data_IF_788585465054
#
_entry.id   IF_788585465054
#
_cell.length_a   1.000
_cell.length_b   1.000
_cell.length_c   1.000
_cell.angle_alpha   90.00
_cell.angle_beta   90.00
_cell.angle_gamma   90.00
#
_symmetry.space_group_name_H-M   'P 1'
#
loop_
_entity.id
_entity.type
_entity.pdbx_description
1 polymer ?
#
# COMPACT_ATOMS: atom_id res chain seq x y z
N UNK A 1 -32.35 -17.26 -3.63
CA UNK A 1 -32.32 -15.32 -2.81
C UNK A 1 -31.57 -14.60 -2.50
N UNK A 2 -30.58 -14.71 -2.92
CA UNK A 2 -29.40 -13.67 -2.24
C UNK A 2 -28.59 -13.19 -3.36
N UNK A 3 -29.73 -12.10 -4.18
CA UNK A 3 -29.69 -11.10 -4.69
C UNK A 3 -29.27 -9.60 -4.02
N UNK A 4 -28.11 -8.79 -3.67
CA UNK A 4 -28.20 -7.73 -3.31
C UNK A 4 -26.17 -7.71 -2.32
N UNK A 5 -25.61 -8.10 -3.14
CA UNK A 5 -24.17 -7.89 -2.99
C UNK A 5 -23.96 -6.09 -2.49
N UNK A 6 -23.95 -5.74 -1.01
CA UNK A 6 -24.28 -4.17 -0.91
C UNK A 6 -23.08 -3.82 -1.55
N UNK A 7 -22.47 -2.87 -2.62
CA UNK A 7 -21.56 -2.53 -3.01
C UNK A 7 -22.11 -0.79 -3.09
N UNK A 8 -21.63 -0.42 -1.93
CA UNK A 8 -21.92 1.19 -1.15
C UNK A 8 -20.50 1.85 -1.82
N UNK A 9 -20.84 3.14 -2.37
CA UNK A 9 -19.71 4.06 -2.55
C UNK A 9 -19.81 5.04 -1.91
N UNK A 10 -18.79 4.89 -0.52
CA UNK A 10 -19.32 6.00 0.54
C UNK A 10 -17.76 7.23 0.45
N UNK A 11 -18.45 8.95 0.61
CA UNK A 11 -17.56 9.77 0.75
C UNK A 11 -16.43 9.48 1.80
N UNK A 12 -15.58 10.00 2.18
CA UNK A 12 -14.52 9.24 3.13
C UNK A 12 -14.92 10.67 3.92
N UNK A 13 -14.96 12.22 3.58
CA UNK A 13 -15.16 13.29 4.30
C UNK A 13 -16.57 13.14 5.69
N UNK A 14 -17.54 12.47 4.77
CA UNK A 14 -18.24 12.20 5.46
C UNK A 14 -18.59 10.81 6.37
N UNK A 15 -17.27 9.77 6.15
CA UNK A 15 -17.31 9.03 7.54
C UNK A 15 -16.62 9.79 8.92
N UNK A 16 -15.51 10.96 8.34
CA UNK A 16 -14.65 11.66 9.46
C UNK A 16 -15.44 12.51 10.59
N UNK A 17 -17.00 12.87 9.95
CA UNK A 17 -17.64 13.81 10.92
C UNK A 17 -18.84 12.98 11.30
N UNK A 18 -19.06 11.53 11.03
CA UNK A 18 -20.08 10.79 11.67
C UNK A 18 -19.02 9.98 13.42
N UNK A 19 -17.23 10.36 12.81
CA UNK A 19 -16.80 9.46 14.35
C UNK A 19 -16.86 10.66 15.25
N UNK A 20 -16.85 12.02 15.07
CA UNK A 20 -16.56 13.26 15.81
C UNK A 20 -18.14 13.31 16.46
N UNK A 21 -18.91 13.52 15.58
CA UNK A 21 -20.47 13.29 16.45
C UNK A 21 -20.82 11.83 17.68
N UNK A 22 -19.92 11.50 17.47
CA UNK A 22 -20.21 9.90 18.64
C UNK A 22 -18.85 10.48 20.07
N UNK A 23 -18.34 10.98 19.60
CA UNK A 23 -16.96 11.43 20.45
C UNK A 23 -17.71 12.24 21.36
N UNK A 24 -18.62 13.19 20.86
CA UNK A 24 -19.44 14.14 21.71
C UNK A 24 -20.42 13.42 22.36
N UNK A 25 -21.03 12.43 22.48
CA UNK A 25 -21.87 12.02 22.75
C UNK A 25 -21.42 11.33 24.11
N UNK A 26 -20.19 10.86 24.50
CA UNK A 26 -19.49 10.01 25.10
C UNK A 26 -18.61 10.53 26.48
N UNK A 27 -18.69 11.85 26.09
CA UNK A 27 -17.91 12.56 26.65
C UNK A 27 -18.97 13.55 28.20
N UNK A 28 -20.25 13.50 27.99
CA UNK A 28 -21.15 14.36 28.64
C UNK A 28 -21.61 13.25 29.75
N UNK A 29 -21.44 12.01 30.21
CA UNK A 29 -21.52 11.51 31.36
C UNK A 29 -20.51 10.27 32.18
N UNK A 30 -20.07 11.25 32.66
CA UNK A 30 -19.34 10.62 33.94
C UNK A 30 -18.62 11.86 35.16
N UNK A 31 -19.38 12.33 35.74
CA UNK A 31 -18.25 12.95 36.60
C UNK A 31 -19.28 12.97 37.88
N UNK A 32 -18.89 12.51 38.98
CA UNK A 32 -18.68 12.42 40.50
C UNK A 32 -18.15 11.64 40.93
N UNK A 33 -17.31 11.41 41.75
CA UNK A 33 -16.38 10.30 42.49
C UNK A 33 -15.16 10.74 42.94
N UNK A 34 -14.79 10.79 44.02
CA UNK A 34 -13.87 11.30 44.85
C UNK A 34 -12.79 10.76 45.18
N UNK A 35 -11.62 11.50 45.05
CA UNK A 35 -10.52 11.01 45.50
C UNK A 35 -9.97 10.32 46.84
N UNK A 36 -8.91 9.69 46.90
CA UNK A 36 -7.79 9.62 47.56
C UNK A 36 -6.53 9.80 47.24
N UNK A 37 -5.26 10.49 47.87
CA UNK A 37 -3.71 10.12 48.29
C UNK A 37 -2.76 9.74 47.84
N UNK A 38 -1.83 9.75 47.19
CA UNK A 38 -0.15 9.73 47.26
C UNK A 38 0.32 7.97 47.03
N UNK A 39 0.81 8.21 45.68
CA UNK A 39 1.88 7.13 45.36
C UNK A 39 3.17 8.28 44.82
N UNK A 40 4.37 8.13 45.34
CA UNK A 40 5.53 8.91 45.17
C UNK A 40 5.77 8.36 43.29
N UNK A 41 6.22 9.97 43.26
CA UNK A 41 6.47 10.19 41.88
C UNK A 41 8.18 9.62 41.50
N UNK A 42 7.94 8.51 40.53
CA UNK A 42 8.95 8.02 40.11
C UNK A 42 9.05 9.07 38.78
N UNK A 43 10.65 9.57 38.66
CA UNK A 43 10.96 10.08 37.22
C UNK A 43 10.96 9.68 36.23
N UNK A 44 10.62 9.30 35.28
CA UNK A 44 10.83 8.81 34.25
C UNK A 44 11.14 10.08 33.45
N UNK A 45 12.39 9.91 32.96
CA UNK A 45 13.27 10.89 31.96
C UNK A 45 12.41 10.02 30.79
N UNK A 46 11.46 11.20 29.83
CA UNK A 46 11.28 11.07 28.73
C UNK A 46 12.22 11.94 27.72
N UNK A 47 12.85 11.24 27.18
CA UNK A 47 13.16 11.34 26.10
C UNK A 47 12.25 11.83 24.91
N UNK A 48 12.35 13.28 24.40
CA UNK A 48 11.69 13.91 24.07
C UNK A 48 12.52 13.82 22.38
N UNK A 49 12.03 12.58 21.53
CA UNK A 49 12.78 12.86 20.53
C UNK A 49 12.23 13.86 19.83
N UNK A 50 12.47 14.92 19.54
CA UNK A 50 12.70 16.05 18.54
C UNK A 50 12.13 15.42 17.67
N UNK A 51 11.47 15.48 16.91
CA UNK A 51 11.11 15.05 15.50
C UNK A 51 11.23 16.06 14.54
N UNK A 52 12.56 16.43 14.28
CA UNK A 52 12.75 17.82 13.42
C UNK A 52 11.46 17.11 11.81
N UNK A 53 10.56 18.15 12.18
CA UNK A 53 9.53 18.75 11.26
C UNK A 53 10.43 19.36 9.96
N UNK A 54 10.81 18.35 9.00
CA UNK A 54 11.29 18.65 7.55
C UNK A 54 9.49 18.91 6.86
N UNK A 55 9.92 20.89 7.20
CA UNK A 55 8.92 21.22 6.77
C UNK A 55 9.54 22.11 5.06
N UNK A 56 9.14 21.18 4.20
CA UNK A 56 9.36 21.35 2.96
C UNK A 56 7.88 22.80 2.87
N UNK A 57 8.96 23.23 1.74
CA UNK A 57 7.74 24.72 1.31
C UNK A 57 6.06 24.77 0.90
N UNK A 58 5.53 25.53 1.51
CA UNK A 58 4.05 25.69 1.22
C UNK A 58 3.60 26.29 -0.34
N UNK A 59 4.65 26.33 -1.07
CA UNK A 59 4.48 26.79 -2.97
C UNK A 59 4.25 25.66 -3.46
N UNK A 60 2.91 25.28 -3.93
CA UNK A 60 2.13 24.48 -4.66
C UNK A 60 3.11 22.61 -4.11
N UNK A 61 1.81 22.20 -3.57
CA UNK A 61 1.77 20.83 -2.74
C UNK A 61 1.77 20.22 -4.05
N UNK A 62 2.63 19.54 -4.63
CA UNK A 62 2.34 18.49 -5.76
C UNK A 62 0.93 17.67 -5.30
N UNK A 63 -0.09 17.51 -6.51
CA UNK A 63 -0.75 16.89 -5.52
C UNK A 63 -1.02 15.03 -6.07
N UNK A 64 -0.80 14.67 -4.85
CA UNK A 64 -0.53 13.23 -5.21
C UNK A 64 -1.46 12.43 -5.23
N UNK A 65 -2.22 11.33 -6.23
CA UNK A 65 -3.11 10.76 -6.59
C UNK A 65 -2.19 8.87 -6.04
N UNK A 66 -2.80 8.06 -5.34
CA UNK A 66 -2.17 7.14 -5.65
C UNK A 66 -2.97 6.27 -6.73
N UNK A 67 -1.52 5.88 -7.73
CA UNK A 67 -2.34 4.93 -8.38
C UNK A 67 -2.15 3.53 -8.52
N UNK A 68 -1.49 3.21 -7.64
CA UNK A 68 -1.95 1.61 -7.55
C UNK A 68 -1.44 1.15 -6.42
N UNK A 69 -2.03 0.29 -5.56
CA UNK A 69 -1.81 -0.16 -3.56
C UNK A 69 -2.10 -1.22 -3.67
N UNK A 70 -1.60 -2.19 -2.55
CA UNK A 70 -2.16 -3.64 -1.89
C UNK A 70 -1.80 -3.59 -0.63
N UNK A 71 -3.10 -4.53 -0.20
CA UNK A 71 -2.97 -4.20 1.68
C UNK A 71 -1.45 -5.32 1.88
N UNK A 72 -1.29 -4.96 2.80
CA UNK A 72 -0.21 -6.71 3.15
C UNK A 72 -0.74 -7.11 4.02
N UNK A 73 -0.85 -8.29 4.52
CA UNK A 73 -0.87 -9.10 5.55
C UNK A 73 0.68 -9.70 6.08
N UNK A 74 0.68 -10.89 6.97
CA UNK A 74 1.38 -12.07 7.42
C UNK A 74 1.46 -13.30 6.59
N UNK A 75 2.01 -13.90 6.26
CA UNK A 75 2.19 -15.56 5.72
C UNK A 75 2.79 -15.94 6.84
N UNK A 76 2.56 -17.49 6.92
CA UNK A 76 3.12 -18.72 7.58
C UNK A 76 3.58 -19.29 6.49
N UNK A 77 5.05 -20.26 6.23
CA UNK A 77 5.90 -19.47 6.44
C UNK A 77 6.52 -18.20 5.79
N UNK A 78 6.57 -17.12 6.69
CA UNK A 78 7.29 -16.22 5.82
C UNK A 78 8.52 -16.28 4.51
N UNK A 79 8.54 -15.67 3.56
CA UNK A 79 9.77 -15.60 2.45
C UNK A 79 11.08 -14.78 3.17
N UNK A 80 12.14 -15.27 2.82
CA UNK A 80 13.23 -14.47 3.48
C UNK A 80 13.98 -14.53 2.23
N UNK A 81 14.72 -12.93 2.29
CA UNK A 81 15.71 -12.82 0.92
C UNK A 81 17.06 -12.48 1.42
N UNK A 82 18.02 -12.33 1.14
CA UNK A 82 19.41 -12.24 1.45
C UNK A 82 20.24 -11.86 0.15
N UNK A 83 21.08 -10.85 0.30
CA UNK A 83 21.60 -10.07 -1.10
C UNK A 83 20.75 -10.38 -2.48
N UNK A 84 19.70 -9.93 -2.26
CA UNK A 84 18.71 -10.40 -3.75
C UNK A 84 18.33 -8.97 -4.21
N UNK A 85 17.76 -9.16 -5.36
CA UNK A 85 16.83 -7.78 -5.55
C UNK A 85 15.54 -8.87 -6.19
N UNK A 86 14.66 -8.19 -5.47
CA UNK A 86 13.35 -8.03 -6.32
C UNK A 86 12.52 -7.13 -7.26
N UNK A 87 12.04 -7.40 -7.98
CA UNK A 87 11.45 -6.79 -8.98
C UNK A 87 9.91 -6.83 -9.28
N UNK A 88 9.31 -6.07 -8.87
CA UNK A 88 7.66 -6.02 -8.30
C UNK A 88 7.20 -5.22 -9.43
N UNK A 89 5.78 -5.82 -10.20
CA UNK A 89 5.24 -5.21 -10.98
C UNK A 89 3.72 -4.68 -10.44
N UNK A 90 3.60 -3.34 -10.55
CA UNK A 90 2.71 -2.42 -10.55
C UNK A 90 1.79 -2.05 -11.78
N UNK A 91 0.57 -2.39 -11.99
CA UNK A 91 -0.60 -2.14 -12.64
C UNK A 91 -1.36 -0.59 -12.67
N UNK A 92 -0.78 0.65 -13.09
CA UNK A 92 -1.05 1.92 -12.33
C UNK A 92 -2.71 1.89 -12.87
N UNK A 93 -3.75 3.00 -12.92
CA UNK A 93 -4.96 2.81 -12.69
C UNK A 93 -4.75 4.79 -13.40
N UNK A 94 -3.94 5.51 -13.13
CA UNK A 94 -3.82 6.73 -13.43
C UNK A 94 -2.22 6.86 -13.77
N UNK A 95 -2.23 7.97 -14.76
CA UNK A 95 -0.84 8.63 -14.99
C UNK A 95 -0.43 9.79 -14.37
N UNK A 96 0.85 9.95 -14.64
CA UNK A 96 1.08 11.51 -14.12
C UNK A 96 2.79 11.81 -14.53
N UNK A 97 3.39 12.45 -14.29
CA UNK A 97 4.36 13.35 -14.65
C UNK A 97 6.01 12.98 -13.47
N UNK A 98 5.45 12.65 -12.20
CA UNK A 98 6.26 12.41 -11.63
C UNK A 98 5.33 10.57 -10.55
N UNK A 99 6.79 10.33 -10.08
CA UNK A 99 6.23 9.15 -9.47
C UNK A 99 6.76 9.22 -7.87
N UNK A 100 5.99 8.64 -7.32
CA UNK A 100 6.98 8.30 -5.36
C UNK A 100 6.30 6.62 -5.36
N UNK A 101 7.13 5.39 -4.66
CA UNK A 101 6.84 4.63 -3.87
C UNK A 101 6.61 4.48 -2.58
N UNK A 102 5.72 3.41 -2.32
CA UNK A 102 5.28 3.56 -1.00
C UNK A 102 6.09 1.63 -0.66
N UNK A 103 6.98 1.72 0.66
CA UNK A 103 7.74 0.47 1.21
C UNK A 103 6.84 0.61 2.18
N UNK A 104 6.84 -0.72 3.12
CA UNK A 104 6.47 -0.94 4.09
C UNK A 104 6.83 -2.10 5.07
N UNK A 105 7.28 -2.19 6.00
CA UNK A 105 7.65 -2.80 7.20
C UNK A 105 6.84 -3.09 8.27
N UNK A 106 5.24 -2.87 7.86
CA UNK A 106 4.36 -2.69 9.14
C UNK A 106 4.28 -3.83 10.16
N UNK A 107 4.73 -5.27 9.27
CA UNK A 107 4.50 -6.44 10.14
C UNK A 107 5.89 -7.00 10.29
N UNK A 108 7.11 -6.80 10.02
CA UNK A 108 8.06 -7.31 10.49
C UNK A 108 8.69 -7.12 11.60
N UNK A 109 9.56 -7.92 11.75
CA UNK A 109 10.35 -7.99 13.44
C UNK A 109 11.42 -7.69 13.75
N UNK A 110 11.63 -7.22 12.45
CA UNK A 110 13.48 -6.14 12.47
C UNK A 110 13.68 -5.52 11.38
N UNK A 111 14.14 -4.33 11.61
CA UNK A 111 14.62 -3.20 10.63
C UNK A 111 14.81 -3.90 9.15
N UNK A 112 13.60 -2.91 8.38
CA UNK A 112 13.98 -3.27 6.91
C UNK A 112 15.39 -2.71 6.15
N UNK A 113 16.58 -3.55 5.81
CA UNK A 113 17.17 -2.35 4.86
C UNK A 113 17.24 -2.55 3.60
N UNK A 114 16.60 -1.64 3.29
CA UNK A 114 16.60 -1.36 1.36
C UNK A 114 18.09 -0.87 1.02
N UNK A 115 19.26 -1.62 0.23
CA UNK A 115 20.05 -1.25 -0.40
C UNK A 115 20.17 0.04 -1.48
N UNK A 116 19.48 -0.33 -2.00
CA UNK A 116 18.98 0.43 -3.35
C UNK A 116 17.24 -0.04 -4.25
N UNK A 117 16.62 1.08 -4.43
CA UNK A 117 15.60 0.93 -5.02
C UNK A 117 15.41 1.63 -6.44
N UNK A 118 14.56 1.06 -7.57
CA UNK A 118 14.47 1.81 -8.84
C UNK A 118 12.97 1.96 -9.39
N UNK A 119 12.62 2.61 -9.74
CA UNK A 119 11.59 2.77 -10.79
C UNK A 119 11.43 2.79 -11.88
N UNK A 120 10.93 2.05 -13.07
CA UNK A 120 10.94 1.87 -14.28
C UNK A 120 9.68 1.58 -15.23
N UNK A 121 9.50 1.92 -16.04
CA UNK A 121 8.29 1.41 -17.03
C UNK A 121 8.77 -0.03 -17.49
N UNK A 122 7.51 -1.10 -17.38
CA UNK A 122 8.12 -2.44 -17.97
C UNK A 122 8.23 -2.38 -19.07
N UNK A 123 8.90 -3.14 -19.93
CA UNK A 123 8.80 -3.45 -21.24
C UNK A 123 7.81 -4.74 -21.28
N UNK A 124 8.46 -5.85 -20.98
CA UNK A 124 7.91 -7.53 -21.07
C UNK A 124 8.43 -8.01 -19.94
N UNK A 125 8.17 -9.15 -18.97
CA UNK A 125 8.70 -9.69 -18.30
C UNK A 125 9.12 -8.98 -17.60
N UNK A 126 10.72 -9.19 -16.55
CA UNK A 126 11.99 -8.36 -16.27
C UNK A 126 11.84 -7.26 -16.92
N UNK A 127 11.91 -7.19 -17.59
CA UNK A 127 12.37 -6.07 -18.52
C UNK A 127 11.71 -4.77 -18.40
N UNK A 128 12.79 -3.77 -18.01
CA UNK A 128 11.99 -2.52 -18.06
C UNK A 128 12.58 -1.28 -19.44
N UNK A 129 12.22 -0.72 -19.62
CA UNK A 129 12.30 0.30 -20.98
C UNK A 129 13.84 1.08 -20.32
N UNK A 130 15.22 0.91 -20.39
CA UNK A 130 16.11 1.60 -19.83
C UNK A 130 16.32 2.84 -19.52
N UNK A 131 15.60 3.59 -20.17
CA UNK A 131 15.83 5.29 -20.75
C UNK A 131 14.42 5.51 -19.43
N UNK A 132 13.58 4.56 -18.79
CA UNK A 132 12.64 5.21 -18.26
C UNK A 132 12.83 5.06 -16.52
N UNK A 133 14.26 4.49 -16.32
CA UNK A 133 14.58 3.87 -15.26
C UNK A 133 14.93 5.06 -14.37
N UNK A 134 14.47 5.11 -12.82
CA UNK A 134 15.10 6.16 -12.17
C UNK A 134 15.17 5.64 -10.66
N UNK A 135 16.82 5.91 -10.40
CA UNK A 135 17.08 5.78 -8.82
C UNK A 135 16.01 5.88 -8.03
N UNK A 136 15.33 5.26 -6.60
CA UNK A 136 14.84 5.91 -5.69
C UNK A 136 15.76 6.56 -4.59
N UNK A 137 15.17 7.83 -3.90
CA UNK A 137 15.74 8.05 -2.64
C UNK A 137 14.62 8.17 -1.32
N UNK A 138 14.97 8.28 0.12
CA UNK A 138 14.18 8.28 0.69
C UNK A 138 14.91 9.62 1.60
N UNK A 139 14.49 10.53 1.54
CA UNK A 139 15.07 11.48 2.37
C UNK A 139 15.97 11.73 1.93
N UNK A 140 16.96 11.60 0.44
CA UNK A 140 17.93 11.94 0.12
C UNK A 140 18.86 10.67 -0.12
N UNK A 141 18.61 9.69 0.59
CA UNK A 141 19.62 8.45 0.75
C UNK A 141 18.94 7.53 -0.29
N UNK A 142 19.86 6.59 -0.72
CA UNK A 142 19.65 6.00 -1.90
C UNK A 142 19.33 4.24 -0.72
N UNK A 143 20.20 4.57 0.14
CA UNK A 143 20.18 3.27 1.14
C UNK A 143 19.60 3.82 2.33
N UNK A 144 18.30 2.72 3.04
CA UNK A 144 17.42 3.23 4.02
C UNK A 144 17.19 2.41 4.92
N UNK A 145 16.84 2.22 5.82
CA UNK A 145 16.25 1.26 6.74
C UNK A 145 14.76 1.52 7.36
N UNK A 146 13.62 0.84 6.90
CA UNK A 146 12.31 1.52 7.42
C UNK A 146 12.22 0.16 8.86
N UNK A 147 12.01 1.64 9.72
CA UNK A 147 11.46 0.32 10.92
C UNK A 147 10.54 -0.17 11.39
N UNK A 148 10.27 -0.87 12.00
CA UNK A 148 9.56 -1.90 12.25
C UNK A 148 8.45 -1.12 12.84
N UNK A 149 7.35 -2.06 12.45
CA UNK A 149 5.96 -1.65 12.02
C UNK A 149 5.58 0.16 11.20
N UNK A 150 7.07 0.29 10.75
CA UNK A 150 6.79 1.55 9.95
C UNK A 150 6.27 1.23 8.55
N UNK A 151 6.46 2.63 7.81
CA UNK A 151 5.69 2.77 6.04
C UNK A 151 6.71 4.25 5.60
N UNK A 152 7.51 3.99 4.39
CA UNK A 152 8.36 5.25 4.08
C UNK A 152 7.26 5.10 2.67
N UNK A 153 7.39 6.90 2.17
CA UNK A 153 7.39 7.22 0.91
C UNK A 153 8.56 7.51 0.63
N UNK A 154 9.01 7.25 -1.02
CA UNK A 154 10.15 7.74 -1.47
C UNK A 154 9.85 9.23 -1.54
N UNK A 155 11.19 9.71 -2.02
CA UNK A 155 11.43 11.31 -2.80
C UNK A 155 10.69 10.84 -3.92
N UNK A 156 10.05 12.35 -4.62
CA UNK A 156 9.49 12.06 -6.01
C UNK A 156 10.22 12.24 -7.06
N UNK A 157 10.13 11.01 -7.89
CA UNK A 157 11.10 11.14 -9.13
C UNK A 157 10.35 11.90 -10.42
N UNK A 158 11.18 12.45 -11.48
CA UNK A 158 10.25 12.93 -12.89
C UNK A 158 10.41 11.70 -13.67
N UNK A 159 9.43 10.98 -13.69
CA UNK A 159 8.96 9.92 -14.82
C UNK A 159 7.91 10.26 -15.46
N UNK A 160 7.26 10.14 -16.95
CA UNK A 160 6.15 10.20 -17.64
C UNK A 160 5.67 8.95 -17.46
N UNK A 161 4.94 8.66 -16.85
CA UNK A 161 3.80 7.15 -16.30
C UNK A 161 2.49 7.28 -17.42
N UNK A 162 1.62 7.00 -18.48
CA UNK A 162 0.61 6.84 -18.85
C UNK A 162 -0.43 6.03 -18.07
N UNK A 163 -1.50 6.23 -18.19
CA UNK A 163 -2.36 5.50 -17.04
C UNK A 163 -2.24 3.39 -17.62
N UNK A 164 -3.15 2.98 -16.79
CA UNK A 164 -2.74 1.52 -17.22
C UNK A 164 -1.61 0.80 -17.85
N UNK A 165 -0.66 1.27 -17.20
CA UNK A 165 0.64 1.03 -17.35
C UNK A 165 1.19 0.38 -16.50
N UNK A 166 1.65 -0.58 -16.75
CA UNK A 166 2.90 -1.65 -15.71
C UNK A 166 3.90 -0.97 -15.41
N UNK A 167 4.55 -0.49 -14.16
CA UNK A 167 5.40 0.13 -13.76
C UNK A 167 6.29 -1.37 -12.68
N UNK A 168 7.82 -1.44 -13.30
CA UNK A 168 8.77 -2.34 -12.66
C UNK A 168 9.37 -1.63 -11.18
N UNK A 169 9.03 -2.12 -10.16
CA UNK A 169 9.97 -1.10 -8.94
C UNK A 169 10.72 -2.22 -8.30
N UNK A 170 12.25 -2.12 -8.18
CA UNK A 170 12.59 -3.03 -8.09
C UNK A 170 13.49 -2.64 -6.42
N UNK A 171 13.92 -3.08 -5.24
CA UNK A 171 14.33 -3.38 -4.25
C UNK A 171 15.48 -4.18 -3.89
N UNK A 172 16.89 -3.91 -3.84
CA UNK A 172 17.80 -3.93 -3.11
C UNK A 172 17.82 -4.43 -1.64
N UNK A 173 17.61 -6.25 -1.43
CA UNK A 173 17.90 -6.25 -0.09
C UNK A 173 19.05 -7.37 0.11
N UNK A 174 20.07 -6.27 0.57
CA UNK A 174 21.34 -6.39 1.00
C UNK A 174 21.76 -7.57 2.28
N UNK A 175 20.55 -7.61 3.16
CA UNK A 175 20.95 -8.17 4.58
C UNK A 175 19.93 -9.45 4.56
N UNK A 176 19.85 -10.50 5.24
CA UNK A 176 18.57 -10.73 5.31
C UNK A 176 17.29 -10.73 6.11
N UNK A 177 16.20 -10.62 5.20
CA UNK A 177 14.77 -9.86 5.23
C UNK A 177 13.81 -10.60 5.11
N UNK A 178 12.99 -10.75 6.42
CA UNK A 178 12.26 -12.00 6.38
C UNK A 178 10.96 -10.68 5.65
N UNK A 179 10.03 -11.35 4.89
CA UNK A 179 8.67 -10.94 4.25
C UNK A 179 7.30 -10.99 5.15
N UNK A 180 7.01 -10.58 6.43
CA UNK A 180 6.18 -10.73 7.05
C UNK A 180 5.10 -9.72 6.46
N UNK A 181 5.45 -8.40 5.85
CA UNK A 181 4.48 -7.77 5.32
C UNK A 181 4.58 -7.76 3.60
N UNK A 182 3.64 -8.62 3.11
CA UNK A 182 3.43 -9.28 1.47
C UNK A 182 2.21 -9.27 1.54
N UNK A 183 2.07 -9.15 -0.07
CA UNK A 183 0.81 -9.57 -0.16
C UNK A 183 0.52 -10.35 -1.27
N UNK A 184 -0.30 -11.54 -0.92
CA UNK A 184 -0.26 -12.80 -1.73
C UNK A 184 -0.82 -13.22 -3.02
N UNK A 185 -2.18 -12.31 -3.22
CA UNK A 185 -2.54 -12.83 -4.37
C UNK A 185 -3.20 -11.28 -5.37
N UNK A 186 -1.77 -11.65 -5.45
CA UNK A 186 -0.95 -10.55 -6.50
C UNK A 186 -1.72 -10.56 -8.15
N UNK A 187 -1.88 -12.44 -8.03
CA UNK A 187 -2.23 -12.56 -9.14
C UNK A 187 -1.51 -12.24 -10.67
N UNK A 188 0.07 -11.53 -10.03
CA UNK A 188 0.78 -10.66 -10.98
C UNK A 188 2.32 -11.57 -10.84
N UNK A 189 2.58 -11.67 -11.95
CA UNK A 189 4.16 -12.15 -12.00
C UNK A 189 5.08 -11.30 -11.86
N UNK A 190 5.71 -11.17 -10.46
CA UNK A 190 6.51 -10.51 -10.05
C UNK A 190 8.06 -11.90 -9.40
N UNK A 191 9.01 -11.00 -10.10
CA UNK A 191 10.52 -11.40 -10.03
C UNK A 191 11.62 -11.16 -9.13
N UNK A 192 12.69 -12.51 -8.66
CA UNK A 192 13.25 -12.33 -8.07
C UNK A 192 15.19 -12.86 -8.74
N UNK A 193 15.78 -11.85 -8.49
CA UNK A 193 17.15 -12.19 -9.24
C UNK A 193 17.83 -13.61 -8.44
N UNK A 194 17.88 -14.37 -9.81
CA UNK A 194 18.73 -15.50 -9.18
C UNK A 194 20.09 -15.16 -8.32
N UNK A 195 20.64 -14.05 -8.68
CA UNK A 195 21.94 -13.75 -8.44
C UNK A 195 22.15 -12.83 -7.84
N UNK A 196 23.27 -12.93 -6.63
CA UNK A 196 23.38 -12.60 -5.67
C UNK A 196 23.71 -11.03 -6.35
N UNK A 197 23.38 -9.93 -5.50
CA UNK A 197 23.20 -8.64 -5.64
C UNK A 197 22.46 -7.70 -5.94
N UNK A 198 23.29 -6.13 -6.31
CA UNK A 198 22.19 -5.23 -6.24
C UNK A 198 22.28 -5.17 -8.18
N UNK A 199 20.71 -5.67 -9.09
CA UNK A 199 20.29 -5.24 -9.90
C UNK A 199 18.83 -4.27 -10.53
N UNK A 200 19.38 -4.10 -9.43
CA UNK A 200 17.74 -2.55 -9.45
C UNK A 200 17.51 -2.14 -10.77
N UNK A 201 18.87 -1.27 -11.25
CA UNK A 201 18.43 -0.46 -12.16
C UNK A 201 19.00 -0.94 -13.61
N UNK A 202 19.12 -2.68 -13.26
CA UNK A 202 19.47 -3.63 -14.53
C UNK A 202 18.42 -3.63 -15.86
N UNK A 203 18.58 -3.55 -16.84
CA UNK A 203 17.69 -3.56 -18.02
C UNK A 203 16.84 -4.97 -17.71
N UNK A 204 17.21 -6.14 -17.28
CA UNK A 204 16.68 -7.15 -17.23
C UNK A 204 17.00 -7.64 -16.10
N UNK A 205 16.57 -8.70 -14.85
CA UNK A 205 16.77 -9.50 -14.14
C UNK A 205 17.45 -10.76 -14.60
N UNK A 206 18.62 -11.09 -14.14
CA UNK A 206 19.34 -12.46 -14.47
C UNK A 206 18.94 -13.46 -13.64
N UNK A 207 18.67 -14.27 -14.49
CA UNK A 207 17.96 -15.85 -14.24
C UNK A 207 17.12 -15.84 -13.30
N UNK A 208 16.11 -14.69 -13.24
CA UNK A 208 15.14 -14.55 -12.64
C UNK A 208 14.20 -15.68 -12.13
N UNK A 209 13.70 -15.70 -10.96
CA UNK A 209 12.68 -16.79 -10.56
C UNK A 209 11.37 -15.96 -10.35
N UNK A 210 10.80 -16.61 -10.39
CA UNK A 210 9.36 -15.96 -10.35
C UNK A 210 8.64 -16.13 -9.08
N UNK A 211 7.95 -15.15 -8.77
CA UNK A 211 7.03 -15.39 -7.74
C UNK A 211 5.56 -14.59 -7.79
N UNK A 212 4.52 -14.81 -6.95
CA UNK A 212 3.66 -14.12 -7.33
C UNK A 212 3.19 -13.33 -6.20
N UNK A 213 3.82 -12.42 -5.45
CA UNK A 213 3.79 -11.90 -4.45
C UNK A 213 4.33 -10.72 -4.62
N UNK A 214 3.61 -9.14 -3.75
CA UNK A 214 3.93 -8.27 -3.59
C UNK A 214 5.06 -8.09 -2.31
N UNK A 215 6.50 -8.48 -2.15
CA UNK A 215 6.73 -8.33 -0.76
C UNK A 215 7.24 -6.80 -0.32
N UNK A 216 6.84 -6.16 1.02
CA UNK A 216 6.94 -4.47 0.97
C UNK A 216 6.70 -3.78 0.24
N UNK A 217 6.57 -3.73 -1.00
CA UNK A 217 5.89 -2.77 -2.08
C UNK A 217 4.01 -2.96 -1.59
N UNK A 218 3.67 -1.33 -1.05
CA UNK A 218 2.05 -1.43 -0.98
C UNK A 218 1.62 -0.18 -1.82
N UNK A 219 2.57 0.69 -2.50
CA UNK A 219 1.68 1.32 -3.32
C UNK A 219 2.88 2.25 -4.16
N UNK A 220 2.06 2.94 -5.55
CA UNK A 220 2.88 4.08 -6.32
C UNK A 220 1.81 5.10 -6.29
N UNK A 221 2.13 6.61 -5.80
CA UNK A 221 1.84 7.84 -5.76
C UNK A 221 2.43 8.24 -7.18
N UNK A 222 1.35 9.20 -8.10
CA UNK A 222 1.43 9.64 -8.77
C UNK A 222 0.99 11.52 -8.72
N UNK A 223 1.97 12.16 -9.47
CA UNK A 223 1.32 13.46 -9.43
C UNK A 223 0.85 14.14 -11.15
N UNK A 224 -0.23 14.75 -10.66
CA UNK A 224 -1.09 15.16 -12.07
C UNK A 224 -1.01 16.61 -12.01
N UNK A 225 -1.36 17.14 -13.53
CA UNK A 225 -1.40 18.74 -13.41
C UNK A 225 -2.91 18.89 -13.16
N UNK A 226 -3.27 17.96 -13.49
CA UNK A 226 -4.97 18.27 -13.04
C UNK A 226 -5.22 17.60 -11.62
N UNK A 227 -5.87 18.12 -10.73
CA UNK A 227 -6.48 17.48 -9.70
C UNK A 227 -7.01 16.35 -9.50
N UNK A 228 -6.57 15.47 -9.61
CA UNK A 228 -6.91 13.77 -9.67
C UNK A 228 -7.54 13.64 -8.03
N UNK A 229 -8.25 12.30 -7.92
CA UNK A 229 -8.90 11.72 -6.49
C UNK A 229 -8.59 10.18 -6.78
N UNK A 230 -8.61 9.30 -5.36
CA UNK A 230 -8.63 8.36 -6.25
C UNK A 230 -9.66 7.67 -5.23
N UNK A 231 -10.63 6.39 -5.58
CA UNK A 231 -11.53 5.48 -4.73
C UNK A 231 -10.75 4.33 -4.21
N UNK A 232 -11.21 3.99 -3.15
CA UNK A 232 -10.11 3.01 -2.76
C UNK A 232 -11.47 2.13 -2.52
N UNK A 233 -10.93 0.91 -3.15
CA UNK A 233 -11.66 -0.47 -3.09
C UNK A 233 -11.51 -1.19 -1.81
N UNK A 234 -12.07 -1.97 -1.16
CA UNK A 234 -11.69 -2.64 0.08
C UNK A 234 -13.06 -4.15 0.29
N UNK A 235 -12.36 -5.05 0.28
CA UNK A 235 -13.03 -6.15 -0.03
C UNK A 235 -12.21 -7.66 0.41
N UNK A 236 -13.29 -8.68 0.43
CA UNK A 236 -12.34 -9.83 0.30
C UNK A 236 -11.90 -10.55 -0.94
N UNK A 237 -11.76 -12.05 -1.26
CA UNK A 237 -11.10 -13.04 -2.45
C UNK A 237 -11.71 -11.76 -3.35
N UNK A 238 -13.15 -11.86 -3.36
CA UNK A 238 -13.57 -11.08 -4.80
C UNK A 238 -13.20 -10.16 -5.13
N UNK A 239 -13.06 -9.05 -4.34
CA UNK A 239 -12.89 -7.61 -4.65
C UNK A 239 -10.98 -8.18 -5.04
N UNK A 240 -10.19 -8.33 -3.90
CA UNK A 240 -8.46 -9.07 -4.27
C UNK A 240 -8.46 -9.19 -5.68
N UNK A 241 -8.88 -10.41 -6.02
CA UNK A 241 -8.86 -10.90 -7.39
C UNK A 241 -9.31 -12.17 -7.80
N UNK A 242 -9.18 -13.03 -6.58
CA UNK A 242 -9.16 -14.47 -6.82
C UNK A 242 -10.36 -15.22 -7.96
N UNK A 243 -9.70 -15.38 -8.63
CA UNK A 243 -10.42 -16.36 -9.95
C UNK A 243 -10.01 -15.82 -10.90
N UNK A 244 -9.58 -14.48 -10.91
CA UNK A 244 -9.41 -13.41 -12.40
C UNK A 244 -8.06 -14.41 -13.10
N UNK A 245 -8.04 -14.21 -14.62
CA UNK A 245 -6.49 -15.14 -14.76
C UNK A 245 -5.56 -14.23 -15.07
N UNK A 246 -4.17 -14.83 -14.44
CA UNK A 246 -3.20 -14.58 -13.62
C UNK A 246 -2.61 -13.70 -14.75
N UNK A 247 -1.74 -12.25 -14.67
CA UNK A 247 -1.36 -11.57 -15.26
C UNK A 247 -2.09 -10.88 -16.24
N UNK A 248 -3.49 -11.00 -16.11
CA UNK A 248 -4.30 -10.10 -16.89
C UNK A 248 -5.19 -9.04 -16.68
N UNK A 249 -4.75 -8.65 -15.42
CA UNK A 249 -5.47 -7.41 -14.84
C UNK A 249 -6.81 -6.88 -14.93
N UNK A 250 -7.68 -8.66 -15.01
CA UNK A 250 -9.05 -8.55 -15.03
C UNK A 250 -9.90 -8.91 -14.05
N UNK A 251 -9.27 -8.39 -12.76
CA UNK A 251 -10.18 -8.07 -11.79
C UNK A 251 -11.14 -6.57 -11.82
N UNK A 252 -11.99 -7.07 -10.99
CA UNK A 252 -13.37 -6.07 -10.77
C UNK A 252 -12.52 -4.29 -10.68
N UNK A 253 -11.98 -4.44 -10.07
CA UNK A 253 -11.30 -2.70 -9.79
C UNK A 253 -10.50 -2.31 -11.28
N UNK A 254 -9.48 -3.17 -11.53
CA UNK A 254 -9.03 -3.04 -12.69
C UNK A 254 -10.13 -3.03 -14.45
N UNK A 255 -11.01 -3.54 -14.09
CA UNK A 255 -12.36 -2.65 -15.16
C UNK A 255 -12.74 -1.60 -14.94
N UNK A 256 -12.78 -1.30 -13.87
CA UNK A 256 -13.25 -0.15 -13.22
C UNK A 256 -12.50 0.95 -13.70
N UNK A 257 -11.27 0.64 -13.16
CA UNK A 257 -10.30 1.94 -13.42
C UNK A 257 -9.93 2.40 -15.36
N UNK A 258 -10.15 1.05 -16.02
CA UNK A 258 -10.03 0.79 -17.61
C UNK A 258 -11.73 1.95 -18.01
N UNK A 259 -12.47 1.66 -17.51
CA UNK A 259 -13.79 2.35 -17.38
C UNK A 259 -13.77 4.08 -17.75
N UNK A 260 -12.79 4.29 -16.18
CA UNK A 260 -12.64 5.75 -15.54
C UNK A 260 -11.75 6.15 -16.69
N UNK A 261 -10.68 5.65 -17.15
CA UNK A 261 -9.91 6.21 -17.89
C UNK A 261 -9.97 6.77 -19.47
N UNK A 262 -11.72 5.37 -19.89
CA UNK A 262 -12.05 5.65 -20.86
C UNK A 262 -13.46 6.59 -21.17
N UNK A 263 -13.94 7.26 -19.58
CA UNK A 263 -14.58 8.38 -19.82
C UNK A 263 -14.75 9.63 -19.83
N UNK A 264 -14.61 10.44 -20.83
CA UNK A 264 -14.49 11.90 -20.77
C UNK A 264 -14.95 12.53 -19.57
N UNK A 265 -13.44 13.34 -18.82
CA UNK A 265 -13.55 13.90 -17.63
C UNK A 265 -13.32 12.99 -16.61
N UNK A 266 -13.26 12.36 -16.48
CA UNK A 266 -13.02 11.05 -15.44
C UNK A 266 -11.31 10.14 -15.32
N UNK A 267 -10.68 10.99 -16.23
CA UNK A 267 -9.51 10.27 -16.51
C UNK A 267 -8.63 10.52 -15.35
N UNK A 268 -8.50 11.51 -14.66
CA UNK A 268 -8.39 11.80 -13.50
C UNK A 268 -8.87 10.80 -11.96
N UNK A 269 -9.73 10.02 -12.34
CA UNK A 269 -10.16 9.07 -11.20
C UNK A 269 -9.44 7.98 -11.02
N UNK A 270 -9.03 7.43 -9.75
CA UNK A 270 -8.11 7.09 -9.56
C UNK A 270 -8.66 5.74 -9.16
N UNK A 271 -8.41 4.23 -9.27
CA UNK A 271 -8.58 2.94 -8.29
C UNK A 271 -7.67 2.20 -7.57
N UNK A 272 -7.82 1.74 -6.08
CA UNK A 272 -7.04 1.59 -5.36
C UNK A 272 -7.24 0.44 -4.92
N UNK A 273 -6.86 -0.97 -5.20
CA UNK A 273 -7.00 -2.01 -4.38
C UNK A 273 -6.54 -2.42 -3.11
N UNK A 274 -7.25 -2.06 -2.18
CA UNK A 274 -6.67 -3.20 -0.68
C UNK A 274 -7.44 -3.72 -0.03
N UNK A 275 -7.93 -4.98 -1.22
CA UNK A 275 -8.15 -6.09 -0.35
C UNK A 275 -7.79 -6.82 0.21
N UNK A 276 -8.36 -7.97 0.66
CA UNK A 276 -7.64 -9.06 1.07
C UNK A 276 -8.16 -10.21 1.09
N UNK A 277 -7.65 -11.53 0.72
CA UNK A 277 -8.29 -12.60 0.52
C UNK A 277 -8.96 -13.42 2.02
N UNK A 278 -9.97 -13.75 1.96
CA UNK A 278 -10.67 -14.14 3.21
C UNK A 278 -10.83 -12.62 4.18
N UNK A 279 -10.38 -11.41 4.05
CA UNK A 279 -10.51 -10.60 5.05
C UNK A 279 -12.32 -10.52 5.75
N UNK A 280 -11.96 -9.93 6.26
CA UNK A 280 -13.84 -9.68 7.28
C UNK A 280 -13.28 -8.32 8.40
N UNK A 281 -14.42 -7.54 8.22
CA UNK A 281 -14.36 -6.24 8.71
C UNK A 281 -14.29 -6.14 10.11
N UNK A 282 -14.63 -6.81 11.30
CA UNK A 282 -14.41 -6.58 13.02
C UNK A 282 -13.62 -7.85 13.17
N UNK A 283 -13.61 -8.68 12.50
CA UNK A 283 -12.95 -9.67 12.95
C UNK A 283 -11.66 -10.11 12.28
N UNK A 284 -10.04 -10.34 12.95
CA UNK A 284 -9.03 -10.90 11.97
C UNK A 284 -8.83 -12.64 11.24
N UNK A 285 -8.54 -12.77 10.45
CA UNK A 285 -8.75 -14.08 9.81
C UNK A 285 -8.38 -15.43 10.85
N UNK A 286 -9.09 -15.94 10.55
CA UNK A 286 -8.59 -17.09 11.88
C UNK A 286 -7.29 -17.80 12.16
N UNK A 287 -6.97 -18.51 13.14
CA UNK A 287 -5.51 -18.45 13.68
C UNK A 287 -5.07 -20.02 12.40
N UNK A 288 -3.70 -19.71 11.78
CA UNK A 288 -3.26 -20.33 10.84
C UNK A 288 -3.70 -19.83 9.31
N UNK A 289 -4.20 -18.97 9.40
CA UNK A 289 -5.11 -18.07 8.33
C UNK A 289 -4.71 -16.42 7.93
N UNK A 290 -3.47 -16.09 8.68
CA UNK A 290 -2.52 -14.74 8.92
C UNK A 290 -2.60 -14.33 7.86
N UNK A 291 -2.72 -15.13 6.48
CA UNK A 291 -2.36 -14.19 5.17
C UNK A 291 -3.97 -13.54 4.82
N UNK A 292 -5.09 -13.69 5.43
CA UNK A 292 -6.66 -13.23 5.53
C UNK A 292 -6.30 -11.61 6.13
N UNK A 293 -5.27 -11.22 7.06
CA UNK A 293 -4.58 -10.28 7.66
C UNK A 293 -5.51 -9.43 8.53
N UNK A 294 -5.08 -8.51 9.14
CA UNK A 294 -5.86 -7.53 10.10
C UNK A 294 -7.86 -7.60 9.57
N UNK A 295 -8.44 -7.04 10.75
CA UNK A 295 -9.74 -6.68 10.34
C UNK A 295 -10.10 -5.29 9.62
N UNK A 296 -10.66 -5.09 8.71
CA UNK A 296 -10.69 -4.20 7.58
C UNK A 296 -10.73 -2.75 8.74
N UNK A 297 -11.17 -2.81 9.80
CA UNK A 297 -11.42 -1.34 10.59
C UNK A 297 -10.45 -1.35 11.16
N UNK A 298 -9.35 -1.96 11.42
CA UNK A 298 -8.16 -2.14 12.20
C UNK A 298 -7.11 -1.75 11.11
N UNK A 299 -7.06 -1.60 10.07
CA UNK A 299 -6.30 -1.06 9.12
C UNK A 299 -6.86 0.09 8.53
N UNK A 300 -8.18 0.37 8.66
CA UNK A 300 -8.77 1.69 7.94
C UNK A 300 -8.06 2.78 8.00
N UNK A 301 -7.45 3.26 8.43
CA UNK A 301 -6.56 4.26 8.82
C UNK A 301 -5.09 4.04 7.71
N UNK A 302 -4.92 3.15 7.68
CA UNK A 302 -3.33 2.57 7.09
C UNK A 302 -3.80 3.04 5.38
N UNK A 303 -4.42 1.59 5.01
CA UNK A 303 -5.12 1.11 4.05
C UNK A 303 -5.69 2.18 3.59
N UNK A 304 -6.89 2.91 3.90
CA UNK A 304 -7.87 3.32 3.25
C UNK A 304 -7.68 5.07 3.28
N UNK A 305 -7.83 5.20 4.34
CA UNK A 305 -7.30 6.81 4.27
C UNK A 305 -6.10 7.34 4.28
N UNK A 306 -5.10 6.71 4.57
CA UNK A 306 -3.91 6.92 4.34
C UNK A 306 -3.37 7.06 2.60
N UNK A 307 -4.19 6.31 1.60
CA UNK A 307 -4.43 6.63 0.48
C UNK A 307 -3.87 7.64 0.50
N UNK A 308 -2.90 8.36 -0.99
CA UNK A 308 -2.91 9.37 -2.10
C UNK A 308 -4.07 9.82 -2.18
N UNK A 309 -4.57 10.84 -2.50
CA UNK A 309 -6.33 12.05 -3.21
C UNK A 309 -7.14 10.74 -2.64
N UNK A 310 -6.83 9.68 -1.65
CA UNK A 310 -8.36 9.14 -1.32
C UNK A 310 -9.40 10.09 -1.32
N UNK A 311 -10.61 9.64 -1.54
CA UNK A 311 -11.96 10.77 -1.38
C UNK A 311 -13.41 9.37 -1.16
N UNK A 312 -13.09 8.22 -2.01
CA UNK A 312 -14.29 7.81 -2.05
C UNK A 312 -13.89 6.40 -1.53
N UNK A 313 -14.93 5.62 -1.27
CA UNK A 313 -14.26 3.88 -0.29
C UNK A 313 -15.60 2.98 -1.51
N UNK A 314 -15.19 2.18 -1.91
CA UNK A 314 -16.16 1.15 -2.27
C UNK A 314 -16.14 -0.59 -0.98
N UNK A 315 -16.72 -0.43 -0.67
CA UNK A 315 -17.12 -1.70 0.72
C UNK A 315 -17.88 -2.80 -0.37
N UNK A 316 -16.70 -4.11 -0.50
CA UNK A 316 -17.80 -5.49 -0.86
C UNK A 316 -16.63 -6.66 0.24
N UNK A 317 -17.67 -6.52 1.33
CA UNK A 317 -16.91 -7.51 2.33
C UNK A 317 -18.43 -8.22 3.05
N UNK A 318 -18.27 -8.95 3.69
CA UNK A 318 -19.12 -9.69 4.78
C UNK A 318 -19.23 -10.74 4.54
N UNK A 319 -19.30 -12.10 3.33
CA UNK A 319 -19.29 -13.07 3.05
C UNK A 319 -18.14 -13.99 4.29
N UNK A 320 -16.93 -13.63 4.25
CA UNK A 320 -16.50 -14.37 5.67
C UNK A 320 -16.49 -13.87 6.39
N UNK A 321 -17.05 -12.35 7.08
CA UNK A 321 -18.02 -12.16 8.49
C UNK A 321 -18.62 -13.04 8.96
N UNK A 322 -19.60 -13.63 7.73
CA UNK A 322 -20.84 -14.07 8.32
C UNK A 322 -20.38 -16.39 8.11
N UNK A 323 -19.29 -16.50 7.09
CA UNK A 323 -19.16 -17.77 6.60
C UNK A 323 -17.95 -18.37 7.70
N UNK A 324 -17.54 -17.36 8.62
CA UNK A 324 -16.16 -18.29 9.30
C UNK A 324 -16.17 -17.63 10.72
#
# INVERSE_FOLDING_TARGET
MFDKKIITALRLSELRNSSSSTRKSSAAERQRGSLPKSIPAMIVAATLAVVSGYGADDSEKAQWTGSWAAAPATVIPPVTYSNQTLRMIAHTSVGGDRVRVRISNTFGTEPLVIGAAHVAIRDTGARIISSTDRKLSFGGKSSFSVPVGALVLSDPVSLEVPALTDLAVSLYLPVLSTANTTHIVALRTNYIASADGDFTGASDLPGATLTGEWDFLTGVDVAQDRRGFAIVTVGDSTTDGLGSTFDANTRWPDFLARRLQAERGLEHVAVLNEALGGNRFLHPGPAGLEWFGPPTLARFDRDIVGQAGAQYLIVLLGINDIGL
#
